data_IF_464348578022
#
_entry.id   IF_464348578022
#
_cell.length_a   1.000
_cell.length_b   1.000
_cell.length_c   1.000
_cell.angle_alpha   90.00
_cell.angle_beta   90.00
_cell.angle_gamma   90.00
#
_symmetry.space_group_name_H-M   'P 1'
#
loop_
_entity.id
_entity.type
_entity.pdbx_description
1 polymer ?
#
# COMPACT_ATOMS: atom_id res chain seq x y z
N UNK A 1 16.62 -36.96 -10.17
CA UNK A 1 16.65 -38.73 -10.27
C UNK A 1 16.71 -39.59 -11.26
N UNK A 2 15.27 -40.01 -11.98
CA UNK A 2 14.75 -40.52 -12.62
C UNK A 2 14.53 -39.85 -13.95
N UNK A 3 14.23 -38.66 -13.62
CA UNK A 3 13.97 -37.76 -14.86
C UNK A 3 15.49 -37.76 -15.67
N UNK A 4 16.34 -37.80 -14.90
CA UNK A 4 17.57 -37.77 -15.70
C UNK A 4 18.09 -39.01 -15.95
N UNK A 5 17.33 -40.05 -15.96
CA UNK A 5 17.79 -41.16 -15.73
C UNK A 5 18.79 -42.01 -14.71
N UNK A 6 19.87 -41.26 -14.14
CA UNK A 6 20.49 -41.21 -13.14
C UNK A 6 19.91 -42.41 -11.85
N UNK A 7 20.89 -43.32 -11.31
CA UNK A 7 20.63 -44.40 -10.34
C UNK A 7 21.08 -43.22 -9.19
N UNK A 8 21.69 -42.19 -9.36
CA UNK A 8 22.31 -41.58 -7.73
C UNK A 8 21.64 -40.29 -7.63
N UNK A 9 20.89 -39.95 -6.47
CA UNK A 9 20.01 -38.43 -5.93
C UNK A 9 21.30 -37.70 -5.58
N UNK A 10 21.37 -36.78 -6.46
CA UNK A 10 21.99 -35.28 -6.07
C UNK A 10 21.10 -34.59 -5.05
N UNK A 11 22.32 -33.71 -4.21
CA UNK A 11 21.78 -32.36 -3.31
C UNK A 11 20.44 -31.71 -3.48
N UNK A 12 20.87 -31.40 -5.51
CA UNK A 12 20.40 -30.69 -6.08
C UNK A 12 18.44 -30.72 -6.30
N UNK A 13 18.50 -32.41 -6.36
CA UNK A 13 16.87 -33.33 -6.68
C UNK A 13 16.61 -33.15 -5.02
N UNK A 14 16.93 -32.83 -4.18
CA UNK A 14 16.48 -32.99 -3.37
C UNK A 14 16.02 -31.30 -2.47
N UNK A 15 16.77 -30.25 -2.87
CA UNK A 15 16.27 -28.88 -2.76
C UNK A 15 15.15 -28.46 -3.84
N UNK A 16 15.10 -29.26 -5.02
CA UNK A 16 13.98 -29.17 -5.88
C UNK A 16 12.89 -30.03 -5.35
N UNK A 17 13.34 -30.46 -5.01
CA UNK A 17 11.81 -31.77 -4.55
C UNK A 17 11.29 -30.96 -3.32
N UNK A 18 11.91 -30.24 -1.65
CA UNK A 18 11.61 -29.45 -1.09
C UNK A 18 11.07 -28.28 -1.24
N UNK A 19 11.33 -27.57 -2.27
CA UNK A 19 10.60 -26.17 -3.26
C UNK A 19 9.61 -26.52 -3.73
N UNK A 20 9.49 -27.86 -4.45
CA UNK A 20 8.02 -28.37 -4.95
C UNK A 20 7.03 -28.34 -3.98
N UNK A 21 7.34 -29.22 -2.55
CA UNK A 21 6.73 -29.57 -1.74
C UNK A 21 5.93 -28.22 -0.86
N UNK A 22 6.71 -27.16 -1.15
CA UNK A 22 6.54 -25.89 -0.38
C UNK A 22 5.63 -25.43 -1.25
N UNK A 23 5.87 -25.55 -2.24
CA UNK A 23 4.60 -24.68 -3.62
C UNK A 23 3.21 -25.07 -3.61
N UNK A 24 3.42 -26.59 -3.50
CA UNK A 24 1.99 -27.47 -3.13
C UNK A 24 1.04 -27.30 -1.99
N UNK A 25 2.20 -26.75 -0.79
CA UNK A 25 1.66 -27.12 -0.03
C UNK A 25 0.60 -25.13 0.31
N UNK A 26 1.54 -24.16 -0.24
CA UNK A 26 1.42 -22.92 -0.23
C UNK A 26 -0.17 -22.81 -1.67
N UNK A 27 -0.08 -23.61 -2.40
CA UNK A 27 -0.97 -23.55 -3.42
C UNK A 27 -2.36 -23.87 -2.67
N UNK A 28 -2.47 -24.81 -1.85
CA UNK A 28 -3.74 -24.99 -0.91
C UNK A 28 -3.90 -23.44 -0.12
N UNK A 29 -3.13 -22.46 0.26
CA UNK A 29 -3.36 -21.06 1.31
C UNK A 29 -4.65 -20.83 0.81
N UNK A 30 -4.91 -20.82 -0.53
CA UNK A 30 -6.09 -19.63 -1.27
C UNK A 30 -5.17 -18.71 -0.89
N UNK A 31 -4.72 -17.73 -2.13
CA UNK A 31 -3.20 -16.54 -1.92
C UNK A 31 -4.12 -15.64 -0.84
N UNK A 32 -3.52 -15.11 0.26
CA UNK A 32 -3.18 -14.00 0.61
C UNK A 32 -2.38 -13.21 0.62
N UNK A 33 -1.62 -12.99 -0.52
CA UNK A 33 -0.64 -12.00 -1.33
C UNK A 33 -1.51 -11.46 -1.34
N UNK A 34 -1.23 -10.26 -0.52
CA UNK A 34 -2.30 -8.67 -1.34
C UNK A 34 -1.07 -8.84 -2.81
N UNK A 35 -1.11 -8.98 -4.37
CA UNK A 35 -0.72 -8.91 -5.00
C UNK A 35 0.32 -7.26 -4.91
N UNK A 36 1.84 -7.28 -4.58
CA UNK A 36 2.68 -6.46 -4.61
C UNK A 36 2.02 -4.97 -4.82
N UNK A 37 1.79 -4.23 -3.86
CA UNK A 37 0.35 -2.50 -4.48
C UNK A 37 1.32 -2.27 -5.28
N UNK A 38 1.15 -2.46 -6.35
CA UNK A 38 1.65 -1.13 -7.45
C UNK A 38 1.79 -0.20 -6.39
N UNK A 39 3.20 0.73 -6.80
CA UNK A 39 3.92 1.82 -5.85
C UNK A 39 2.26 2.42 -5.41
N UNK A 40 2.18 2.26 -4.46
CA UNK A 40 0.50 3.25 -4.29
C UNK A 40 0.21 4.55 -4.62
N UNK A 41 -0.54 4.77 -5.06
CA UNK A 41 -0.40 6.20 -6.19
C UNK A 41 -0.32 7.19 -5.19
N UNK A 42 0.21 8.47 -5.86
CA UNK A 42 0.30 8.89 -4.59
C UNK A 42 -0.87 10.08 -4.19
N UNK A 43 -1.74 9.73 -3.93
CA UNK A 43 -3.11 9.90 -3.86
C UNK A 43 -3.00 9.23 -2.73
N UNK A 44 -2.99 8.03 -2.85
CA UNK A 44 -3.38 7.03 -1.16
C UNK A 44 -2.15 7.43 -0.43
N UNK A 45 -1.16 7.32 -0.97
CA UNK A 45 0.25 7.90 0.25
C UNK A 45 0.01 9.21 0.63
N UNK A 46 -1.16 10.11 0.05
CA UNK A 46 -1.06 11.24 0.58
C UNK A 46 -2.52 10.80 1.39
N UNK A 47 -3.27 10.44 1.56
CA UNK A 47 -4.58 9.75 2.06
C UNK A 47 -4.08 8.91 3.68
N UNK A 48 -2.65 8.67 3.45
CA UNK A 48 -2.18 7.52 4.42
C UNK A 48 -1.78 8.32 5.45
N UNK A 49 -0.72 9.21 4.80
CA UNK A 49 -0.07 10.07 5.83
C UNK A 49 -1.05 11.01 6.45
N UNK A 50 -2.22 11.25 5.71
CA UNK A 50 -2.91 12.60 6.28
C UNK A 50 -4.25 11.34 7.65
N UNK A 51 -3.91 10.24 7.63
CA UNK A 51 -5.07 9.53 8.31
C UNK A 51 -4.15 9.19 9.64
N UNK A 52 -2.74 9.26 9.51
CA UNK A 52 -1.77 9.24 10.75
C UNK A 52 -1.81 10.01 11.68
N UNK A 53 -1.86 11.44 10.76
CA UNK A 53 -1.81 12.36 11.26
C UNK A 53 -3.23 12.87 12.19
N UNK A 54 -4.52 12.60 11.82
CA UNK A 54 -5.30 12.61 12.53
C UNK A 54 -5.87 11.47 13.49
N UNK A 55 -5.21 10.86 14.07
CA UNK A 55 -4.98 9.97 15.22
C UNK A 55 -6.15 8.97 14.85
N UNK A 56 -6.06 7.78 15.82
CA UNK A 56 -7.44 6.97 16.17
C UNK A 56 -8.66 7.57 16.24
N UNK A 57 -9.72 7.55 15.22
CA UNK A 57 -10.48 8.07 14.76
C UNK A 57 -10.99 9.29 13.96
N UNK A 58 -9.57 9.69 13.76
CA UNK A 58 -9.59 10.49 12.31
C UNK A 58 -10.68 11.46 11.83
N UNK A 59 -11.16 12.32 12.65
CA UNK A 59 -11.93 12.92 12.21
C UNK A 59 -11.67 14.34 11.85
N UNK A 60 -10.49 15.69 11.58
CA UNK A 60 -9.96 16.84 11.37
C UNK A 60 -8.47 17.10 11.76
N UNK A 61 -8.12 17.47 10.30
CA UNK A 61 -6.68 17.93 10.56
C UNK A 61 -6.77 19.19 10.08
N UNK A 62 -5.87 20.27 10.61
CA UNK A 62 -5.18 21.26 10.25
C UNK A 62 -4.86 21.64 8.80
N UNK A 63 -4.95 22.03 7.70
CA UNK A 63 -4.45 21.98 6.62
C UNK A 63 -3.66 22.42 6.61
N UNK A 64 -2.73 23.55 7.26
CA UNK A 64 -1.28 23.70 7.33
C UNK A 64 -0.36 22.80 7.46
N UNK A 65 -0.80 22.27 8.47
CA UNK A 65 0.11 21.24 9.29
C UNK A 65 -0.35 19.92 8.26
N UNK A 66 -1.56 18.88 7.90
CA UNK A 66 -1.14 18.35 6.54
C UNK A 66 -0.42 18.71 6.06
N UNK A 67 -0.12 20.00 4.82
CA UNK A 67 0.63 20.47 3.69
C UNK A 67 2.67 20.49 4.14
N UNK A 68 2.82 20.64 5.33
CA UNK A 68 3.72 20.78 6.01
C UNK A 68 4.48 18.96 5.73
N UNK A 69 3.37 18.26 6.30
CA UNK A 69 4.22 17.11 6.55
C UNK A 69 4.15 16.44 4.88
N UNK A 70 3.09 16.87 4.42
CA UNK A 70 2.77 16.42 2.77
C UNK A 70 4.41 16.55 2.05
N UNK A 71 4.69 18.05 2.49
CA UNK A 71 5.47 18.72 1.64
C UNK A 71 7.08 17.56 2.55
N UNK A 72 6.95 17.62 3.60
CA UNK A 72 8.54 16.91 3.96
C UNK A 72 8.36 15.25 3.53
N UNK A 73 7.64 15.05 3.37
CA UNK A 73 6.97 13.39 2.47
C UNK A 73 7.75 13.39 0.81
N UNK A 74 8.26 14.81 -0.07
CA UNK A 74 8.25 15.08 -1.00
C UNK A 74 7.49 14.78 -1.99
N UNK A 75 6.20 14.97 -1.58
CA UNK A 75 4.95 15.56 -2.25
C UNK A 75 5.18 17.12 -2.99
N UNK A 76 4.59 17.18 -4.41
CA UNK A 76 4.30 18.15 -5.09
C UNK A 76 3.22 19.17 -4.15
N UNK A 77 2.91 20.31 -4.15
CA UNK A 77 1.70 21.21 -3.98
C UNK A 77 0.29 20.50 -4.99
N UNK A 78 0.96 20.29 -5.97
CA UNK A 78 0.08 20.18 -7.09
C UNK A 78 -0.63 19.00 -6.92
N UNK A 79 0.24 18.00 -6.82
CA UNK A 79 -0.32 16.48 -6.74
C UNK A 79 -1.07 16.52 -5.08
N UNK A 80 -0.30 16.65 -4.72
CA UNK A 80 -1.66 17.10 -3.01
C UNK A 80 -2.81 17.61 -3.16
N UNK A 81 -2.88 18.97 -3.77
CA UNK A 81 -4.08 19.78 -4.70
C UNK A 81 -4.97 18.55 -5.31
N UNK A 82 -4.34 17.77 -5.79
CA UNK A 82 -4.77 16.96 -7.22
C UNK A 82 -5.82 15.80 -6.76
N UNK A 83 -5.11 15.54 -5.69
CA UNK A 83 -5.71 14.03 -4.40
C UNK A 83 -6.93 14.78 -3.84
N UNK A 84 -6.46 16.00 -3.18
CA UNK A 84 -7.72 16.80 -2.42
C UNK A 84 -9.39 16.54 -3.10
N UNK A 85 -8.80 17.16 -4.38
CA UNK A 85 -9.98 17.60 -4.85
C UNK A 85 -10.41 16.08 -5.60
N UNK A 86 -9.85 15.09 -6.08
CA UNK A 86 -10.14 13.72 -6.59
C UNK A 86 -10.80 13.12 -4.98
N UNK A 87 -10.61 13.27 -3.92
CA UNK A 87 -11.33 12.90 -2.56
C UNK A 87 -12.32 13.63 -2.06
N UNK A 88 -12.62 14.85 -2.63
CA UNK A 88 -14.11 15.71 -2.23
C UNK A 88 -14.55 15.36 -2.99
N UNK A 89 -14.60 14.77 -4.52
CA UNK A 89 -14.97 14.64 -5.36
C UNK A 89 -16.32 13.02 -5.04
N UNK A 90 -14.95 12.21 -4.32
CA UNK A 90 -15.25 10.50 -4.05
C UNK A 90 -16.47 11.01 -2.41
N UNK A 91 -16.35 12.12 -2.00
CA UNK A 91 -17.22 12.07 -0.59
C UNK A 91 -16.25 11.63 0.52
N UNK A 92 -14.70 11.45 0.51
CA UNK A 92 -13.73 11.11 1.32
C UNK A 92 -13.62 11.88 2.18
N UNK A 93 -13.08 12.82 1.69
CA UNK A 93 -13.14 14.75 2.64
C UNK A 93 -13.90 15.56 2.33
N UNK A 94 -13.90 16.27 3.26
CA UNK A 94 -14.17 17.65 2.78
C UNK A 94 -13.46 18.72 3.50
N UNK A 95 -12.78 19.59 2.60
CA UNK A 95 -12.05 21.00 2.76
C UNK A 95 -13.16 22.12 3.66
N UNK A 96 -12.76 22.67 4.48
CA UNK A 96 -13.45 23.66 5.13
C UNK A 96 -13.06 25.16 4.25
N UNK A 97 -14.46 25.81 3.71
CA UNK A 97 -14.25 26.43 2.63
C UNK A 97 -13.31 27.58 2.87
N UNK A 98 -13.07 27.86 4.36
CA UNK A 98 -11.37 28.59 4.56
C UNK A 98 -10.34 28.29 4.39
N UNK A 99 -10.43 26.97 4.30
CA UNK A 99 -9.13 25.91 3.77
C UNK A 99 -8.10 25.83 4.85
N UNK A 100 -8.53 26.35 6.57
CA UNK A 100 -7.99 26.28 7.38
C UNK A 100 -8.35 24.56 8.07
N UNK A 101 -9.16 23.87 7.93
CA UNK A 101 -8.96 22.31 8.51
C UNK A 101 -9.64 21.46 7.46
N UNK A 102 -9.29 20.19 6.98
CA UNK A 102 -9.70 19.26 6.48
C UNK A 102 -10.39 18.06 7.79
N UNK A 103 -11.75 17.54 6.79
CA UNK A 103 -12.22 16.80 7.62
C UNK A 103 -12.67 15.32 7.41
N UNK A 104 -12.44 14.39 8.06
CA UNK A 104 -13.42 13.29 6.65
C UNK A 104 -14.49 12.76 7.19
N UNK A 105 -14.94 12.56 6.25
CA UNK A 105 -16.61 11.81 6.11
C UNK A 105 -16.85 10.53 6.61
#
# INVERSE_FOLDING_TARGET
ARLRLGAVVEKDDVSEALRLLEAARDSLRGDPDPAPRCPPRPSEAIFGTRRELGGPGGRSVPLPHALQVLGARGFSPAQVSAALGEYERLNVLQVNPGRSRLTFV
#
